data_IF_286608169061
#
_entry.id   IF_286608169061
#
_cell.length_a   1.000
_cell.length_b   1.000
_cell.length_c   1.000
_cell.angle_alpha   90.00
_cell.angle_beta   90.00
_cell.angle_gamma   90.00
#
_symmetry.space_group_name_H-M   'P 1'
#
loop_
_entity.id
_entity.type
_entity.pdbx_description
1 polymer ?
#
# COMPACT_ATOMS: atom_id res chain seq x y z
N UNK A 1 20.08 -8.79 -34.37
CA UNK A 1 20.17 -7.89 -33.34
C UNK A 1 19.01 -7.44 -32.39
N UNK A 2 18.25 -7.40 -33.09
CA UNK A 2 17.11 -6.33 -32.48
C UNK A 2 16.32 -6.69 -31.96
N UNK A 3 16.23 -7.98 -32.23
CA UNK A 3 15.30 -8.78 -31.20
C UNK A 3 15.18 -9.05 -29.69
N UNK A 4 16.69 -9.75 -29.66
CA UNK A 4 17.09 -9.65 -28.13
C UNK A 4 17.14 -8.83 -27.39
N UNK A 5 17.31 -7.45 -28.07
CA UNK A 5 17.81 -5.80 -27.19
C UNK A 5 16.04 -5.51 -26.54
N UNK A 6 15.22 -6.20 -27.55
CA UNK A 6 13.61 -5.65 -27.38
C UNK A 6 13.39 -6.18 -26.35
N UNK A 7 13.88 -7.94 -26.24
CA UNK A 7 13.15 -8.64 -25.77
C UNK A 7 13.95 -8.12 -23.88
N UNK A 8 15.52 -7.90 -24.12
CA UNK A 8 15.88 -7.24 -22.41
C UNK A 8 15.36 -5.91 -22.25
N UNK A 9 14.96 -5.33 -22.89
CA UNK A 9 14.55 -4.09 -22.60
C UNK A 9 12.87 -4.24 -21.99
N UNK A 10 11.93 -5.30 -22.23
CA UNK A 10 10.87 -5.49 -21.72
C UNK A 10 11.17 -6.10 -20.12
N UNK A 11 11.70 -7.01 -20.56
CA UNK A 11 11.82 -8.02 -19.06
C UNK A 11 12.46 -6.96 -17.50
N UNK A 12 13.59 -6.00 -18.33
CA UNK A 12 13.87 -5.13 -17.29
C UNK A 12 12.83 -4.11 -17.02
N UNK A 13 11.65 -3.59 -17.82
CA UNK A 13 10.90 -2.81 -17.52
C UNK A 13 9.88 -3.43 -16.52
N UNK A 14 9.77 -5.22 -17.05
CA UNK A 14 8.64 -5.51 -16.04
C UNK A 14 9.31 -5.75 -14.67
N UNK A 15 10.49 -6.47 -14.19
CA UNK A 15 11.31 -6.54 -13.41
C UNK A 15 11.19 -5.21 -12.53
N UNK A 16 11.46 -4.35 -13.27
CA UNK A 16 11.76 -2.99 -12.92
C UNK A 16 10.06 -2.32 -11.40
N UNK A 17 8.80 -3.03 -12.11
CA UNK A 17 7.75 -3.04 -11.38
C UNK A 17 7.54 -3.61 -10.47
N UNK A 18 8.12 -4.85 -10.35
CA UNK A 18 7.77 -5.38 -8.98
C UNK A 18 9.16 -5.36 -8.46
N UNK A 19 10.11 -4.34 -7.90
CA UNK A 19 10.76 -3.92 -7.44
C UNK A 19 10.72 -3.26 -6.35
N UNK A 20 10.43 -2.97 -5.03
CA UNK A 20 9.55 -2.42 -4.02
C UNK A 20 10.23 -1.32 -4.02
N UNK A 21 9.95 -0.22 -4.01
CA UNK A 21 10.00 1.14 -3.95
C UNK A 21 10.47 1.28 -2.52
N UNK A 22 12.01 1.24 -2.35
CA UNK A 22 12.54 0.94 -0.53
C UNK A 22 12.17 2.58 -0.21
N UNK A 23 11.19 3.54 0.11
CA UNK A 23 10.99 4.68 0.76
C UNK A 23 10.12 4.17 1.47
N UNK A 24 10.97 5.09 2.92
CA UNK A 24 9.98 4.85 4.07
C UNK A 24 8.60 5.15 4.20
N UNK A 25 7.51 4.38 4.47
CA UNK A 25 6.35 4.48 4.44
C UNK A 25 6.30 5.27 5.41
N UNK A 26 4.91 6.45 4.95
CA UNK A 26 4.88 7.71 5.60
C UNK A 26 3.24 7.61 6.08
N UNK A 27 2.74 7.89 7.18
CA UNK A 27 1.57 7.31 7.60
C UNK A 27 0.87 8.68 8.59
N UNK A 28 -0.36 8.97 9.22
CA UNK A 28 -0.73 9.90 9.85
C UNK A 28 -0.38 8.93 11.47
N UNK A 29 -0.25 9.70 11.78
CA UNK A 29 0.21 9.32 13.45
C UNK A 29 0.23 10.32 14.79
N UNK A 30 -1.31 9.93 15.13
CA UNK A 30 -2.21 10.76 16.47
C UNK A 30 -2.23 9.94 17.46
N UNK A 31 -2.53 10.02 18.25
CA UNK A 31 -2.94 9.20 19.50
C UNK A 31 -4.50 9.47 19.79
N UNK A 32 -5.30 10.56 18.71
CA UNK A 32 -6.24 11.02 18.75
C UNK A 32 -7.28 11.53 17.54
N UNK A 33 -8.84 11.61 17.62
CA UNK A 33 -8.96 12.18 16.24
C UNK A 33 -8.83 13.29 15.48
N UNK A 34 -9.17 13.40 14.34
CA UNK A 34 -8.56 14.93 13.41
C UNK A 34 -7.17 14.87 13.30
N UNK A 35 -6.56 13.72 12.88
CA UNK A 35 -5.22 13.60 13.00
C UNK A 35 -4.75 14.64 11.63
N UNK A 36 -3.89 15.37 11.92
CA UNK A 36 -3.49 16.04 10.81
C UNK A 36 -1.36 15.90 10.54
N UNK A 37 -0.99 15.50 11.39
CA UNK A 37 0.16 15.28 12.04
C UNK A 37 1.11 13.78 11.02
N UNK A 38 1.37 14.23 9.87
CA UNK A 38 2.39 12.60 9.14
C UNK A 38 3.57 12.79 9.81
N UNK A 39 3.92 11.45 9.65
CA UNK A 39 5.47 10.98 9.67
C UNK A 39 5.73 10.12 8.99
N UNK A 40 7.23 9.78 8.87
CA UNK A 40 7.98 8.98 8.00
C UNK A 40 7.97 7.66 9.17
N UNK A 41 7.94 6.94 8.99
CA UNK A 41 7.84 5.67 10.05
C UNK A 41 9.04 4.72 10.13
N UNK A 42 9.27 4.55 11.03
CA UNK A 42 10.79 3.76 11.36
C UNK A 42 11.01 2.17 11.07
N UNK A 43 12.48 1.53 11.28
CA UNK A 43 12.79 0.56 10.60
C UNK A 43 11.83 -0.98 11.59
N UNK A 44 10.88 -1.49 10.61
CA UNK A 44 10.24 -2.62 10.99
C UNK A 44 8.33 -2.23 10.73
N UNK A 45 8.27 -0.78 10.66
CA UNK A 45 7.00 -0.11 10.92
C UNK A 45 6.52 0.16 9.27
N UNK A 46 6.04 -0.97 8.64
CA UNK A 46 5.79 -1.24 7.04
C UNK A 46 4.12 -1.31 6.92
N UNK A 47 3.35 -0.33 7.61
CA UNK A 47 2.04 -0.49 7.38
C UNK A 47 1.23 0.91 8.29
N UNK A 48 0.48 1.42 7.91
CA UNK A 48 0.06 2.59 8.61
C UNK A 48 -1.29 2.09 9.35
N UNK A 49 -1.83 2.32 10.22
CA UNK A 49 -3.03 1.94 11.44
C UNK A 49 -4.17 2.80 11.20
N UNK A 50 -5.15 2.49 11.15
CA UNK A 50 -6.44 3.42 11.24
C UNK A 50 -6.90 2.67 12.55
N UNK A 51 -7.48 3.08 13.98
CA UNK A 51 -8.31 2.06 14.48
C UNK A 51 -9.50 3.19 15.30
N UNK A 52 -10.65 2.72 15.12
CA UNK A 52 -11.67 3.66 15.42
C UNK A 52 -12.58 2.81 16.51
N UNK A 53 -12.59 3.42 17.46
CA UNK A 53 -13.28 3.06 19.10
C UNK A 53 -14.34 4.02 19.54
N UNK A 54 -15.14 3.48 20.63
CA UNK A 54 -16.26 4.45 21.06
C UNK A 54 -15.78 5.67 21.69
N UNK A 55 -14.54 6.15 22.25
CA UNK A 55 -14.00 7.15 22.35
C UNK A 55 -13.23 8.03 21.35
N UNK A 56 -13.16 7.51 20.10
CA UNK A 56 -12.44 8.06 19.34
C UNK A 56 -12.28 7.46 18.03
N UNK A 57 -10.84 7.91 17.74
CA UNK A 57 -10.17 7.15 16.57
C UNK A 57 -8.58 7.42 16.95
N UNK A 58 -7.87 6.65 16.59
CA UNK A 58 -6.15 6.88 16.57
C UNK A 58 -5.53 6.61 15.19
N UNK A 59 -4.20 7.10 14.82
CA UNK A 59 -3.75 6.83 13.83
C UNK A 59 -2.40 6.40 13.76
N UNK A 60 -1.77 5.74 13.49
CA UNK A 60 -0.12 5.20 13.79
C UNK A 60 0.36 4.55 12.57
N UNK A 61 1.81 4.95 12.32
CA UNK A 61 3.04 3.84 12.07
C UNK A 61 2.52 2.34 12.48
N UNK A 62 2.73 1.16 12.20
CA UNK A 62 2.26 0.00 12.16
C UNK A 62 3.63 -1.08 11.88
N UNK A 63 2.97 -2.54 12.13
CA UNK A 63 3.80 -3.39 12.02
C UNK A 63 3.15 -4.71 11.36
N UNK A 64 2.98 -4.66 9.74
CA UNK A 64 1.87 -5.84 8.98
C UNK A 64 1.91 -6.83 9.82
N UNK A 65 2.49 -7.52 10.36
CA UNK A 65 2.08 -8.69 10.85
C UNK A 65 1.73 -8.79 12.13
N UNK A 66 1.86 -7.52 12.78
CA UNK A 66 0.89 -7.61 14.15
C UNK A 66 -0.69 -6.76 13.44
N UNK A 67 -0.72 -6.33 12.09
CA UNK A 67 -2.26 -6.44 12.05
C UNK A 67 -3.45 -7.35 11.89
N UNK A 68 -3.75 -7.59 13.38
CA UNK A 68 -4.65 -8.36 13.05
C UNK A 68 -5.60 -7.64 14.92
N UNK A 69 -6.94 -8.19 14.72
CA UNK A 69 -7.85 -7.67 15.69
C UNK A 69 -6.62 -8.34 17.39
N UNK A 70 -6.53 -8.98 17.29
CA UNK A 70 -5.89 -9.70 18.74
C UNK A 70 -4.84 -9.08 19.33
N UNK A 71 -3.83 -8.92 18.28
CA UNK A 71 -2.33 -7.83 18.39
C UNK A 71 -2.61 -6.57 18.67
N UNK A 72 -3.93 -5.80 18.19
CA UNK A 72 -3.78 -4.61 18.34
C UNK A 72 -4.82 -4.39 19.23
N UNK A 73 -5.59 -5.12 19.94
CA UNK A 73 -6.31 -5.11 20.98
C UNK A 73 -5.67 -5.09 22.33
N UNK A 74 -4.21 -6.32 22.20
CA UNK A 74 -3.27 -5.84 23.44
C UNK A 74 -2.55 -4.58 23.32
N UNK A 75 -2.05 -4.39 22.42
CA UNK A 75 -0.96 -3.56 22.02
C UNK A 75 -1.35 -2.45 22.47
N UNK A 76 -2.90 -1.95 21.97
CA UNK A 76 -3.25 -0.29 22.34
C UNK A 76 -3.90 -0.90 23.60
N UNK A 77 -4.43 -1.83 24.07
CA UNK A 77 -5.20 -1.78 25.39
C UNK A 77 -6.66 -1.34 24.56
N UNK A 78 -7.42 -1.21 23.31
CA UNK A 78 -8.33 -1.03 23.06
C UNK A 78 -9.56 -2.48 23.06
N UNK A 79 -10.77 -2.13 23.34
CA UNK A 79 -12.15 -2.83 22.85
C UNK A 79 -13.01 -2.45 22.40
N UNK A 80 -13.44 -3.82 21.53
CA UNK A 80 -14.94 -2.99 20.47
C UNK A 80 -14.68 -2.11 19.51
N UNK A 81 -13.53 -2.22 19.07
CA UNK A 81 -12.86 -1.31 17.55
C UNK A 81 -12.74 -1.87 16.13
N UNK A 82 -12.91 -1.10 15.55
CA UNK A 82 -12.80 -1.77 14.02
C UNK A 82 -10.94 -0.65 13.47
N UNK A 83 -10.67 -1.82 13.05
CA UNK A 83 -9.15 -1.32 12.56
C UNK A 83 -9.00 -1.81 10.93
N UNK A 84 -7.90 -0.96 10.57
CA UNK A 84 -7.86 -0.78 8.63
C UNK A 84 -6.07 -0.36 8.73
N UNK A 85 -5.93 -1.46 7.86
CA UNK A 85 -4.05 -1.73 7.27
C UNK A 85 -3.66 -1.36 6.10
N UNK A 86 -3.12 -0.71 6.20
CA UNK A 86 -2.65 -0.19 4.07
C UNK A 86 -1.03 0.13 4.09
N UNK A 87 -0.78 -0.25 3.30
CA UNK A 87 1.02 -0.19 2.91
C UNK A 87 1.39 0.76 2.17
N UNK A 88 0.69 2.11 2.01
CA UNK A 88 1.21 2.95 0.84
C UNK A 88 1.38 4.50 1.98
N UNK A 89 1.69 5.52 1.38
CA UNK A 89 1.51 6.74 2.13
C UNK A 89 0.55 7.12 2.35
N UNK A 90 0.27 7.59 3.51
CA UNK A 90 -0.72 8.40 4.24
C UNK A 90 -2.33 7.58 3.71
N UNK A 91 -2.36 6.89 3.44
CA UNK A 91 -3.31 5.73 3.18
C UNK A 91 -4.32 5.37 4.54
N UNK A 92 -4.19 6.13 5.87
CA UNK A 92 -4.99 5.33 6.91
C UNK A 92 -5.78 6.95 7.47
N UNK A 93 -5.72 8.20 5.93
CA UNK A 93 -6.82 8.97 5.75
C UNK A 93 -7.75 9.07 5.05
N UNK A 94 -7.40 8.14 4.23
CA UNK A 94 -8.29 8.06 2.86
C UNK A 94 -9.70 7.14 3.76
N UNK A 95 -11.06 7.91 2.88
CA UNK A 95 -11.91 6.87 3.51
C UNK A 95 -12.26 5.93 2.99
N UNK A 96 -12.55 5.11 3.43
CA UNK A 96 -12.31 3.44 3.74
C UNK A 96 -12.80 2.94 1.91
N UNK A 97 -11.71 3.03 0.97
CA UNK A 97 -11.88 3.18 -0.53
C UNK A 97 -11.18 1.44 -0.06
N UNK A 98 -11.85 0.56 -0.24
CA UNK A 98 -11.57 -0.73 -0.43
C UNK A 98 -11.05 -0.79 -1.48
N UNK A 99 -9.54 -0.75 -2.04
CA UNK A 99 -9.33 -0.81 -3.55
C UNK A 99 -8.38 -2.07 -3.84
N UNK A 100 -9.60 -2.76 -4.57
CA UNK A 100 -8.95 -4.08 -5.02
C UNK A 100 -7.66 -3.83 -5.67
N UNK A 101 -6.55 -3.82 -5.41
CA UNK A 101 -5.24 -4.11 -6.60
C UNK A 101 -5.82 -4.81 -7.68
N UNK A 102 -6.53 -5.84 -7.58
CA UNK A 102 -6.58 -6.37 -8.66
C UNK A 102 -7.41 -6.05 -9.83
N UNK A 103 -8.27 -4.96 -9.87
CA UNK A 103 -9.03 -4.23 -10.68
C UNK A 103 -8.20 -3.45 -11.52
N UNK A 104 -7.28 -2.86 -10.85
CA UNK A 104 -5.91 -2.57 -11.76
C UNK A 104 -5.37 -2.40 -12.09
N UNK A 105 -4.71 -3.88 -12.17
CA UNK A 105 -3.85 -4.60 -12.88
C UNK A 105 -4.44 -5.44 -14.09
N UNK A 106 -5.79 -5.68 -14.06
CA UNK A 106 -6.44 -6.06 -15.25
C UNK A 106 -6.87 -4.81 -16.54
N UNK A 107 -7.13 -3.46 -16.20
CA UNK A 107 -7.15 -2.69 -16.97
C UNK A 107 -5.79 -2.27 -17.81
N UNK A 108 -4.87 -2.37 -16.74
CA UNK A 108 -3.29 -2.10 -17.29
C UNK A 108 -2.94 -3.31 -18.52
N UNK A 109 -3.30 -4.33 -18.02
CA UNK A 109 -3.08 -5.66 -19.28
C UNK A 109 -3.81 -5.45 -20.76
N UNK A 110 -5.03 -5.29 -20.27
CA UNK A 110 -5.80 -5.03 -21.78
C UNK A 110 -5.50 -3.54 -22.67
N UNK A 111 -4.40 -2.83 -22.05
CA UNK A 111 -3.87 -1.67 -23.07
C UNK A 111 -2.65 -1.90 -23.40
N UNK A 112 -1.90 -2.52 -22.50
CA UNK A 112 -0.24 -3.28 -23.35
C UNK A 112 -0.75 -4.41 -24.22
N UNK A 113 -1.36 -4.56 -23.99
CA UNK A 113 -1.35 -6.37 -25.31
C UNK A 113 -1.66 -5.35 -26.73
N UNK A 114 -2.76 -4.85 -27.16
CA UNK A 114 -2.92 -3.94 -28.18
C UNK A 114 -1.60 -3.62 -28.56
N UNK A 115 -0.76 -2.80 -28.13
CA UNK A 115 0.15 -1.82 -27.77
C UNK A 115 1.19 -2.51 -28.25
N UNK A 116 1.60 -3.80 -27.71
CA UNK A 116 2.79 -4.70 -27.47
C UNK A 116 2.77 -5.21 -29.41
N UNK A 117 1.58 -5.67 -29.90
CA UNK A 117 1.42 -6.22 -30.97
C UNK A 117 1.38 -5.52 -31.90
N UNK A 118 1.30 -4.09 -32.06
CA UNK A 118 1.40 -2.81 -33.00
C UNK A 118 2.61 -2.83 -33.16
N UNK A 119 3.62 -2.91 -32.23
CA UNK A 119 5.20 -2.70 -32.36
C UNK A 119 6.08 -3.97 -32.70
N UNK A 120 5.27 -5.13 -32.69
CA UNK A 120 5.90 -6.58 -32.85
C UNK A 120 5.49 -6.49 -34.57
N UNK A 121 4.01 -6.25 -34.82
CA UNK A 121 3.43 -6.47 -36.10
C UNK A 121 3.92 -5.75 -37.34
N UNK A 122 4.99 -4.68 -37.49
CA UNK A 122 5.81 -3.47 -38.00
C UNK A 122 7.14 -3.97 -38.04
#
# INVERSE_FOLDING_TARGET
MNSLLVTAVITTFVLAFFLPSGNALVCYNCPYANCDQNTTCTYGQDTCLVVHYSRGSLSSCWINSRCDVNSIALDLNVKNFQATCCDWDLCNNAPNVVTNKIVLCGALLLTIIPMLKSLVGN
#
